data_IF_191389674716
#
_entry.id   IF_191389674716
#
_cell.length_a   1.000
_cell.length_b   1.000
_cell.length_c   1.000
_cell.angle_alpha   90.00
_cell.angle_beta   90.00
_cell.angle_gamma   90.00
#
_symmetry.space_group_name_H-M   'P 1'
#
loop_
_entity.id
_entity.type
_entity.pdbx_description
1 polymer ?
#
# COMPACT_ATOMS: atom_id res chain seq x y z
N UNK A 1 1.26 44.14 -29.20
CA UNK A 1 2.10 42.97 -28.38
C UNK A 1 1.23 42.45 -28.33
N UNK A 2 0.92 40.99 -28.59
CA UNK A 2 0.52 39.92 -28.10
C UNK A 2 0.61 39.23 -26.96
N UNK A 3 -0.22 39.25 -26.19
CA UNK A 3 -0.19 38.70 -24.18
C UNK A 3 -0.01 36.84 -25.29
N UNK A 4 0.83 36.38 -24.65
CA UNK A 4 0.95 35.10 -24.84
C UNK A 4 -0.44 34.38 -23.51
N UNK A 5 -0.59 33.66 -23.82
CA UNK A 5 -1.64 32.72 -22.94
C UNK A 5 -0.38 32.28 -21.88
N UNK A 6 -1.23 32.46 -20.62
CA UNK A 6 -0.59 32.07 -19.08
C UNK A 6 -1.33 30.85 -19.41
N UNK A 7 -0.51 29.68 -19.25
CA UNK A 7 -0.70 27.99 -18.82
C UNK A 7 -1.36 27.87 -17.29
N UNK A 8 -2.49 27.55 -17.51
CA UNK A 8 -2.97 27.32 -16.00
C UNK A 8 -2.23 26.22 -15.53
N UNK A 9 -2.11 26.73 -13.99
CA UNK A 9 -0.38 26.10 -13.71
C UNK A 9 -0.91 24.56 -13.08
N UNK A 10 -0.04 23.76 -13.22
CA UNK A 10 0.67 22.82 -12.24
C UNK A 10 0.80 23.17 -10.94
N UNK A 11 0.30 22.97 -9.74
CA UNK A 11 0.54 23.08 -8.62
C UNK A 11 1.30 21.95 -7.80
N UNK A 12 2.16 22.32 -6.71
CA UNK A 12 2.81 21.57 -6.09
C UNK A 12 1.59 20.94 -5.36
N UNK A 13 1.49 19.57 -5.21
CA UNK A 13 0.39 18.60 -4.22
C UNK A 13 1.40 18.10 -3.52
N UNK A 14 2.70 17.60 -3.02
CA UNK A 14 3.14 17.44 -2.28
C UNK A 14 4.54 17.64 -2.33
N UNK A 15 5.32 17.77 -1.50
CA UNK A 15 6.80 18.03 -1.44
C UNK A 15 7.79 17.42 0.20
N UNK A 16 8.26 16.38 -0.38
CA UNK A 16 8.53 15.72 0.71
C UNK A 16 10.34 15.90 1.20
N UNK A 17 10.63 16.09 2.08
CA UNK A 17 12.18 16.16 2.33
C UNK A 17 13.03 14.67 3.10
N UNK A 18 13.12 14.23 2.76
CA UNK A 18 14.10 13.17 3.44
C UNK A 18 16.20 13.93 3.62
N UNK A 19 16.35 13.19 4.53
CA UNK A 19 18.30 12.92 4.77
C UNK A 19 18.54 12.98 3.03
N UNK A 20 18.56 11.86 2.17
CA UNK A 20 18.79 11.65 1.05
C UNK A 20 18.38 12.45 -0.39
N UNK A 21 16.96 12.69 -0.18
CA UNK A 21 16.19 13.03 -1.49
C UNK A 21 15.46 14.11 -1.02
N UNK A 22 15.18 14.76 -2.09
CA UNK A 22 13.63 15.96 -2.16
C UNK A 22 12.81 15.08 -3.23
N UNK A 23 11.36 14.61 -2.51
CA UNK A 23 10.82 14.49 -3.67
C UNK A 23 9.27 15.37 -3.60
N UNK A 24 8.71 15.50 -5.08
CA UNK A 24 8.01 16.56 -5.48
C UNK A 24 7.00 15.86 -6.19
N UNK A 25 5.48 15.64 -6.24
CA UNK A 25 4.99 15.88 -6.94
C UNK A 25 3.95 17.04 -7.41
N UNK A 26 3.74 17.40 -8.67
CA UNK A 26 2.95 18.45 -9.41
C UNK A 26 1.87 17.98 -9.96
N UNK A 27 0.64 18.77 -10.03
CA UNK A 27 -0.68 18.10 -11.12
C UNK A 27 -1.63 19.15 -10.72
N UNK A 28 -2.57 19.15 -11.31
CA UNK A 28 -3.98 19.88 -11.14
C UNK A 28 -4.36 19.56 -9.58
N UNK A 29 -4.42 20.41 -9.09
CA UNK A 29 -5.45 20.50 -7.74
C UNK A 29 -6.69 20.56 -7.87
N UNK A 30 -7.90 19.11 -7.80
CA UNK A 30 -9.23 19.32 -7.83
C UNK A 30 -9.46 18.69 -6.53
N UNK A 31 -9.09 18.94 -5.20
CA UNK A 31 -9.44 18.65 -4.21
C UNK A 31 -10.74 19.31 -3.60
N UNK A 32 -11.12 20.10 -4.25
CA UNK A 32 -12.84 20.98 -3.94
C UNK A 32 -13.94 19.70 -5.00
N UNK A 33 -13.24 18.94 -5.71
CA UNK A 33 -14.64 18.23 -6.13
C UNK A 33 -14.30 16.31 -5.46
N UNK A 34 -13.99 16.89 -4.35
CA UNK A 34 -13.48 15.24 -3.25
C UNK A 34 -14.90 16.04 -1.99
N UNK A 35 -15.74 15.36 -1.76
CA UNK A 35 -16.30 15.63 -0.70
C UNK A 35 -15.70 14.49 0.79
N UNK A 36 -16.39 14.84 1.85
CA UNK A 36 -15.90 14.07 2.45
C UNK A 36 -16.55 12.83 3.28
N UNK A 37 -17.27 12.50 2.60
CA UNK A 37 -17.87 11.41 2.21
C UNK A 37 -18.07 10.52 1.23
N UNK A 38 -16.83 10.82 0.34
CA UNK A 38 -16.32 10.23 -0.46
C UNK A 38 -14.96 9.93 -0.58
N UNK A 39 -14.11 9.82 1.08
CA UNK A 39 -12.77 9.43 1.37
C UNK A 39 -12.92 8.77 2.76
N UNK A 40 -12.47 7.59 3.11
CA UNK A 40 -12.07 7.20 4.28
C UNK A 40 -11.02 7.79 4.93
N UNK A 41 -9.75 8.07 4.08
CA UNK A 41 -8.53 8.71 3.94
C UNK A 41 -8.04 10.50 3.81
N UNK A 42 -7.28 10.57 4.65
CA UNK A 42 -6.70 12.15 4.08
C UNK A 42 -5.84 11.39 2.83
N UNK A 43 -5.98 12.40 2.00
CA UNK A 43 -4.95 12.11 0.37
C UNK A 43 -3.61 11.37 0.48
N UNK A 44 -3.34 10.50 0.33
CA UNK A 44 -2.08 10.04 0.29
C UNK A 44 -1.18 9.48 2.20
N UNK A 45 -0.50 8.17 2.17
CA UNK A 45 0.20 8.08 3.37
C UNK A 45 1.11 7.69 2.84
N UNK A 46 2.12 8.64 3.68
CA UNK A 46 3.64 8.14 3.32
C UNK A 46 4.01 7.61 4.67
N UNK A 47 5.16 6.14 4.12
CA UNK A 47 5.33 5.12 4.57
C UNK A 47 6.98 5.72 4.25
N UNK A 48 7.74 6.06 5.38
CA UNK A 48 9.16 6.46 5.42
C UNK A 48 9.64 5.16 6.22
N UNK A 49 10.86 4.28 5.79
CA UNK A 49 11.68 3.30 6.85
C UNK A 49 12.91 4.14 6.85
N UNK A 50 13.64 4.45 8.34
CA UNK A 50 15.39 4.55 7.94
C UNK A 50 15.69 3.73 9.38
N UNK A 51 16.11 2.45 9.03
CA UNK A 51 16.73 1.98 10.22
C UNK A 51 15.93 0.69 11.13
N UNK A 52 14.78 1.01 9.99
CA UNK A 52 13.84 0.22 10.92
C UNK A 52 12.50 0.37 11.38
N UNK A 53 12.68 1.66 11.30
CA UNK A 53 11.34 2.10 11.74
C UNK A 53 10.29 2.85 10.87
N UNK A 54 9.47 2.40 11.11
CA UNK A 54 8.60 3.42 10.04
C UNK A 54 7.79 4.08 10.53
N UNK A 55 7.75 5.64 10.05
CA UNK A 55 7.23 6.75 10.62
C UNK A 55 5.97 6.94 9.25
N UNK A 56 5.08 6.95 9.74
CA UNK A 56 3.75 7.63 9.17
C UNK A 56 3.78 9.12 9.31
N UNK A 57 3.95 9.95 7.87
CA UNK A 57 3.39 11.35 7.66
C UNK A 57 1.97 11.87 7.42
N UNK A 58 1.56 12.04 8.12
CA UNK A 58 0.34 12.92 7.51
C UNK A 58 0.27 14.03 7.49
N UNK A 59 0.30 14.41 5.97
CA UNK A 59 0.40 15.83 5.71
C UNK A 59 -1.00 16.36 4.73
N UNK A 60 -1.34 17.51 4.24
CA UNK A 60 -1.86 17.93 3.65
C UNK A 60 -2.54 17.55 2.57
N UNK A 61 -4.19 17.28 2.55
CA UNK A 61 -4.87 16.54 1.67
C UNK A 61 -4.58 16.80 0.32
N UNK A 62 -3.77 15.72 -0.24
CA UNK A 62 -4.09 15.74 -2.08
C UNK A 62 -4.91 14.82 -2.93
N UNK A 63 -5.93 14.89 -3.87
CA UNK A 63 -6.60 13.69 -4.07
C UNK A 63 -5.64 13.82 -5.90
N UNK A 64 -5.61 12.17 -5.81
CA UNK A 64 -5.08 11.99 -6.97
C UNK A 64 -6.27 11.12 -7.92
N UNK A 65 -6.09 11.63 -9.64
CA UNK A 65 -6.93 11.30 -10.34
C UNK A 65 -6.87 9.92 -11.56
N UNK A 66 -7.28 9.11 -12.18
CA UNK A 66 -6.54 8.24 -12.56
C UNK A 66 -6.18 8.69 -14.31
N UNK A 67 -7.01 9.99 -14.95
CA UNK A 67 -6.71 10.41 -16.34
C UNK A 67 -6.07 12.23 -16.34
N UNK A 68 -5.48 12.05 -15.07
CA UNK A 68 -4.38 13.59 -14.86
C UNK A 68 -3.28 13.20 -14.81
N UNK A 69 -2.68 14.10 -15.11
CA UNK A 69 -1.41 13.94 -15.61
C UNK A 69 -0.37 14.80 -14.41
N UNK A 70 0.09 13.35 -13.42
CA UNK A 70 1.22 13.95 -12.39
C UNK A 70 2.48 14.08 -13.19
N UNK A 71 3.38 15.17 -12.19
CA UNK A 71 4.93 15.03 -12.95
C UNK A 71 5.67 15.02 -11.17
N UNK A 72 6.36 13.30 -11.65
CA UNK A 72 7.40 13.25 -10.60
C UNK A 72 8.73 13.61 -10.79
N UNK A 73 9.27 14.61 -9.50
CA UNK A 73 10.82 14.87 -9.51
C UNK A 73 11.17 14.12 -7.82
N UNK A 74 12.29 13.45 -8.53
CA UNK A 74 13.26 13.06 -7.06
C UNK A 74 14.45 13.91 -7.29
N UNK A 75 14.95 14.33 -6.49
CA UNK A 75 16.18 15.27 -6.11
C UNK A 75 17.07 14.59 -5.03
N UNK A 76 18.41 13.98 -5.56
CA UNK A 76 19.45 13.59 -4.74
C UNK A 76 20.11 15.21 -3.90
N UNK A 77 20.37 14.29 -2.73
CA UNK A 77 21.46 15.66 -1.97
C UNK A 77 22.14 15.65 -2.07
N UNK A 78 23.08 14.27 -2.34
CA UNK A 78 24.35 14.22 -2.47
C UNK A 78 24.41 13.62 -3.61
N UNK A 79 26.09 13.19 -4.68
CA UNK A 79 26.23 13.68 -5.89
C UNK A 79 26.42 11.93 -5.87
N UNK A 80 27.07 11.17 -4.51
CA UNK A 80 27.05 9.73 -4.97
C UNK A 80 25.82 8.79 -4.35
N UNK A 81 25.16 9.15 -4.22
CA UNK A 81 23.85 8.61 -3.93
C UNK A 81 23.00 8.07 -5.20
N UNK A 82 23.22 6.89 -4.98
CA UNK A 82 22.52 5.82 -6.17
C UNK A 82 20.92 6.08 -5.81
N UNK A 83 19.99 7.03 -6.76
CA UNK A 83 18.37 6.80 -6.79
C UNK A 83 17.77 5.82 -8.05
N UNK A 84 16.72 5.36 -7.28
CA UNK A 84 16.02 4.56 -8.68
C UNK A 84 14.31 4.51 -8.39
N UNK A 85 13.80 4.61 -9.09
CA UNK A 85 12.37 4.69 -8.94
C UNK A 85 11.49 3.32 -9.35
N UNK A 86 10.51 2.45 -8.01
CA UNK A 86 10.05 1.83 -8.76
C UNK A 86 8.45 1.79 -8.73
N UNK A 87 7.70 1.69 -9.51
CA UNK A 87 5.95 1.47 -9.17
C UNK A 87 5.94 -0.03 -10.11
N UNK A 88 4.54 -0.79 -9.54
CA UNK A 88 4.16 -1.68 -9.62
C UNK A 88 3.86 -1.78 -11.57
N UNK A 89 2.74 -0.94 -12.06
CA UNK A 89 2.98 -0.90 -12.95
C UNK A 89 4.23 -0.49 -13.91
N UNK A 90 4.59 -0.87 -14.95
CA UNK A 90 5.74 -0.81 -16.02
C UNK A 90 5.83 0.45 -16.48
N UNK A 91 4.76 1.09 -16.89
CA UNK A 91 3.97 1.85 -18.09
C UNK A 91 4.35 3.33 -17.34
N UNK A 92 3.89 3.31 -15.93
CA UNK A 92 4.80 4.18 -15.02
C UNK A 92 5.92 4.51 -14.24
N UNK A 93 6.72 3.39 -14.52
CA UNK A 93 8.36 3.10 -14.24
C UNK A 93 9.04 3.70 -15.81
N UNK A 94 8.31 3.51 -16.59
CA UNK A 94 9.19 3.61 -17.69
C UNK A 94 8.99 5.25 -17.97
N UNK A 95 7.94 5.85 -17.76
CA UNK A 95 8.11 7.42 -17.60
C UNK A 95 8.98 7.85 -16.83
N UNK A 96 9.59 7.77 -15.59
CA UNK A 96 10.88 8.48 -15.06
C UNK A 96 11.40 7.69 -15.40
N UNK A 97 13.05 9.18 -15.69
CA UNK A 97 14.09 9.10 -16.71
C UNK A 97 14.85 9.81 -15.65
N UNK A 98 16.35 9.43 -15.87
CA UNK A 98 17.07 9.81 -14.96
C UNK A 98 17.77 11.72 -16.01
N UNK A 99 18.21 12.21 -15.48
CA UNK A 99 18.89 13.35 -15.81
C UNK A 99 20.28 13.20 -15.54
N UNK A 100 21.22 14.23 -16.30
CA UNK A 100 22.66 14.52 -15.94
C UNK A 100 23.05 14.53 -14.75
N UNK A 101 22.17 14.87 -14.38
CA UNK A 101 22.93 15.03 -12.55
C UNK A 101 22.33 13.87 -11.63
N UNK A 102 21.88 12.92 -12.43
CA UNK A 102 21.25 11.75 -11.69
C UNK A 102 20.02 11.81 -10.72
N UNK A 103 19.06 12.89 -10.99
CA UNK A 103 18.21 12.77 -10.63
C UNK A 103 16.80 12.27 -11.16
N UNK A 104 15.89 11.82 -10.77
CA UNK A 104 14.99 11.32 -11.82
C UNK A 104 13.49 12.13 -11.63
N UNK A 105 13.10 11.97 -13.05
CA UNK A 105 11.68 13.07 -12.92
C UNK A 105 10.95 11.92 -14.39
N UNK A 106 9.71 12.79 -14.29
CA UNK A 106 8.78 12.00 -15.59
C UNK A 106 7.48 12.45 -15.28
N UNK A 107 6.49 12.64 -16.26
CA UNK A 107 5.15 12.91 -16.41
C UNK A 107 4.38 11.39 -16.18
N UNK A 108 3.62 11.32 -15.27
CA UNK A 108 2.68 9.96 -15.05
C UNK A 108 1.64 10.39 -15.08
N UNK A 109 0.25 9.31 -15.44
CA UNK A 109 -0.72 8.96 -15.83
C UNK A 109 -1.15 7.44 -15.32
N UNK A 110 -2.49 7.75 -14.23
CA UNK A 110 -2.49 5.88 -13.17
C UNK A 110 -3.52 5.40 -15.18
N UNK A 111 -3.83 5.85 -15.34
CA UNK A 111 -4.97 5.24 -16.64
C UNK A 111 -5.46 4.13 -16.65
N UNK A 112 -6.54 4.00 -15.48
CA UNK A 112 -7.53 3.53 -15.03
C UNK A 112 -7.13 2.45 -13.69
N UNK A 113 -5.73 2.43 -13.47
CA UNK A 113 -5.57 2.14 -12.42
C UNK A 113 -5.93 3.32 -10.67
N UNK A 114 -7.25 2.97 -10.78
CA UNK A 114 -8.20 3.15 -9.29
C UNK A 114 -7.82 2.44 -7.87
N UNK A 115 -7.66 3.37 -7.33
CA UNK A 115 -7.56 3.15 -5.73
C UNK A 115 -5.70 2.96 -5.13
N UNK A 116 -5.55 2.42 -3.84
CA UNK A 116 -3.99 2.62 -3.80
C UNK A 116 -3.30 2.68 -4.77
N UNK A 117 -2.00 3.60 -5.21
CA UNK A 117 -0.95 3.24 -5.52
C UNK A 117 0.24 3.68 -4.81
N UNK A 118 1.43 2.98 -4.89
CA UNK A 118 2.94 2.68 -4.44
C UNK A 118 3.65 3.05 -5.05
N UNK A 119 4.18 5.13 -4.91
CA UNK A 119 5.45 5.04 -5.36
C UNK A 119 6.67 4.97 -4.45
N UNK A 120 7.20 4.05 -5.06
CA UNK A 120 8.63 3.36 -4.39
C UNK A 120 9.92 4.08 -4.47
N UNK A 121 10.41 4.63 -4.12
CA UNK A 121 12.19 5.68 -3.94
C UNK A 121 12.85 4.85 -3.62
N UNK A 122 13.48 3.91 -4.32
CA UNK A 122 15.09 3.24 -3.49
C UNK A 122 16.67 4.32 -3.69
N UNK A 123 16.94 4.20 -2.46
CA UNK A 123 18.30 4.90 -2.82
C UNK A 123 19.43 3.72 -1.94
N UNK A 124 20.30 3.58 -2.86
CA UNK A 124 21.61 2.31 -3.53
C UNK A 124 21.18 1.13 -3.20
N UNK A 125 19.81 1.01 -3.75
CA UNK A 125 19.23 0.04 -4.01
C UNK A 125 18.02 -0.70 -3.05
N UNK A 126 17.38 0.14 -2.08
CA UNK A 126 17.18 -0.18 -0.42
C UNK A 126 15.96 0.83 -0.42
N UNK A 127 14.92 0.27 -0.56
CA UNK A 127 13.59 0.99 -0.25
C UNK A 127 13.59 2.41 0.72
N UNK A 128 13.64 3.49 0.50
CA UNK A 128 14.15 4.50 1.20
C UNK A 128 12.94 5.53 1.66
N UNK A 129 12.08 5.63 0.55
CA UNK A 129 10.38 6.45 0.88
C UNK A 129 9.14 5.61 -0.25
N UNK A 130 8.26 5.45 0.59
CA UNK A 130 6.92 4.87 0.36
C UNK A 130 6.00 6.07 0.49
N UNK A 131 5.17 6.18 -0.85
CA UNK A 131 3.81 7.41 -0.89
C UNK A 131 3.27 6.50 -1.39
N UNK A 132 2.24 5.74 -0.54
CA UNK A 132 1.16 5.23 -1.01
C UNK A 132 -0.05 5.88 -1.25
N UNK A 133 -0.56 6.71 -2.84
CA UNK A 133 -1.72 7.55 -2.93
C UNK A 133 -2.78 6.86 -2.90
N UNK A 134 -4.12 7.28 -3.16
CA UNK A 134 -5.28 6.81 -3.34
C UNK A 134 -5.48 7.56 -4.61
N UNK A 135 -6.08 6.81 -5.89
CA UNK A 135 -6.11 7.22 -7.22
C UNK A 135 -7.62 7.33 -7.37
N UNK A 136 -8.57 8.05 -7.81
CA UNK A 136 -9.63 8.17 -8.15
C UNK A 136 -10.24 8.18 -9.36
N UNK A 137 -11.29 7.78 -9.81
CA UNK A 137 -11.94 7.93 -11.07
C UNK A 137 -12.38 9.24 -11.41
N UNK A 138 -12.13 9.27 -12.67
CA UNK A 138 -12.37 10.85 -13.04
C UNK A 138 -13.47 11.33 -13.26
N UNK A 139 -14.89 10.09 -13.73
CA UNK A 139 -16.05 10.17 -14.52
C UNK A 139 -16.63 10.05 -12.23
N UNK A 140 -17.75 10.95 -12.63
CA UNK A 140 -18.81 10.78 -11.29
C UNK A 140 -19.91 9.64 -11.82
N UNK A 141 -20.23 9.41 -12.69
CA UNK A 141 -21.18 8.11 -12.88
C UNK A 141 -19.97 7.12 -12.63
N UNK A 142 -18.67 6.55 -12.72
CA UNK A 142 -17.77 5.77 -12.38
C UNK A 142 -17.38 5.68 -10.56
N UNK A 143 -17.50 7.01 -10.27
CA UNK A 143 -17.12 7.49 -8.82
C UNK A 143 -18.42 6.62 -8.04
N UNK A 144 -19.71 6.62 -8.73
CA UNK A 144 -20.85 6.08 -7.74
C UNK A 144 -20.68 4.37 -7.88
N UNK A 145 -21.00 4.03 -9.45
CA UNK A 145 -20.78 2.90 -9.66
C UNK A 145 -19.68 2.03 -8.90
N UNK A 146 -18.78 2.52 -8.92
CA UNK A 146 -17.07 2.58 -8.11
C UNK A 146 -17.42 1.52 -6.65
N UNK A 147 -17.96 3.02 -5.97
CA UNK A 147 -18.38 2.74 -4.79
C UNK A 147 -20.05 2.05 -4.66
N UNK A 148 -20.70 1.63 -5.37
CA UNK A 148 -21.91 0.85 -5.55
C UNK A 148 -21.04 -0.89 -5.78
N UNK A 149 -20.55 -0.73 -6.87
CA UNK A 149 -19.40 -2.19 -6.86
C UNK A 149 -18.83 -2.55 -5.78
N UNK A 150 -18.23 -1.15 -5.10
CA UNK A 150 -17.22 -1.72 -3.61
C UNK A 150 -18.44 -2.42 -2.66
N UNK A 151 -19.25 -1.48 -2.65
CA UNK A 151 -20.21 -1.94 -1.37
C UNK A 151 -21.14 -3.56 -2.06
N UNK A 152 -21.59 -3.95 -3.50
CA UNK A 152 -21.93 -5.07 -3.89
C UNK A 152 -20.74 -6.16 -3.42
N UNK A 153 -19.62 -6.08 -3.92
CA UNK A 153 -18.23 -6.98 -3.56
C UNK A 153 -18.38 -7.41 -1.86
N UNK A 154 -18.15 -6.20 -1.14
CA UNK A 154 -17.89 -6.44 0.09
C UNK A 154 -19.58 -7.43 0.91
N UNK A 155 -20.70 -7.07 0.12
CA UNK A 155 -21.54 -7.68 0.87
C UNK A 155 -21.58 -9.21 -0.16
N UNK A 156 -21.17 -9.24 -1.28
CA UNK A 156 -21.03 -10.61 -1.56
C UNK A 156 -19.98 -11.29 -1.22
N UNK A 157 -18.56 -11.29 -0.77
CA UNK A 157 -17.74 -11.44 -0.13
C UNK A 157 -17.68 -11.79 0.98
N UNK A 158 -18.86 -11.09 2.15
CA UNK A 158 -19.04 -11.61 3.15
C UNK A 158 -20.09 -12.84 3.21
N UNK A 159 -20.77 -12.58 2.06
CA UNK A 159 -22.32 -14.22 2.01
C UNK A 159 -21.37 -15.11 1.62
N UNK A 160 -20.20 -15.34 0.95
CA UNK A 160 -19.21 -16.11 0.23
C UNK A 160 -18.74 -16.98 1.60
N UNK A 161 -17.99 -16.14 1.90
CA UNK A 161 -17.01 -16.61 3.12
C UNK A 161 -17.86 -17.19 4.05
N UNK A 162 -18.73 -16.62 4.65
CA UNK A 162 -19.90 -17.01 5.52
C UNK A 162 -20.28 -18.73 4.76
N UNK A 163 -20.39 -18.33 3.85
CA UNK A 163 -21.33 -20.04 2.99
C UNK A 163 -20.32 -20.88 3.34
N UNK A 164 -18.72 -20.24 2.84
CA UNK A 164 -18.03 -21.11 2.62
C UNK A 164 -17.67 -21.65 4.31
N UNK A 165 -17.55 -20.79 4.97
CA UNK A 165 -17.10 -21.33 6.99
C UNK A 165 -18.23 -22.21 7.36
N UNK A 166 -19.34 -21.84 6.66
CA UNK A 166 -20.34 -22.40 7.69
C UNK A 166 -20.68 -24.03 6.44
N UNK A 167 -20.06 -24.20 5.68
CA UNK A 167 -19.99 -25.43 4.85
C UNK A 167 -19.08 -26.29 5.50
N UNK A 168 -17.71 -25.56 5.27
CA UNK A 168 -16.74 -26.13 6.83
C UNK A 168 -16.89 -27.09 7.88
N UNK A 169 -17.71 -25.66 8.73
CA UNK A 169 -17.92 -25.96 10.39
C UNK A 169 -18.91 -26.75 10.02
N UNK A 170 -20.02 -26.88 9.07
CA UNK A 170 -21.06 -28.36 8.89
C UNK A 170 -20.43 -29.97 8.57
N UNK A 171 -19.74 -29.48 7.55
CA UNK A 171 -18.85 -30.74 7.35
C UNK A 171 -17.82 -30.92 8.31
N UNK A 172 -17.73 -30.04 8.90
CA UNK A 172 -16.28 -30.84 10.43
C UNK A 172 -17.42 -31.43 11.75
N UNK A 173 -18.72 -32.05 11.34
CA UNK A 173 -19.29 -32.74 12.09
C UNK A 173 -19.74 -31.79 13.50
N UNK A 174 -19.41 -30.86 13.71
CA UNK A 174 -19.59 -30.18 15.08
C UNK A 174 -21.28 -29.68 14.95
N UNK A 175 -21.91 -29.56 14.46
CA UNK A 175 -23.54 -29.27 14.58
C UNK A 175 -24.66 -30.50 14.70
N UNK A 176 -24.72 -30.27 15.80
CA UNK A 176 -26.02 -31.29 15.41
C UNK A 176 -27.57 -30.42 15.93
N UNK A 177 -27.30 -29.34 16.29
CA UNK A 177 -28.59 -28.19 16.38
C UNK A 177 -28.78 -27.46 15.47
N UNK A 178 -30.16 -27.33 14.84
CA UNK A 178 -30.08 -26.27 14.12
C UNK A 178 -30.51 -24.73 14.72
N UNK A 179 -29.76 -24.05 14.69
CA UNK A 179 -30.17 -22.41 16.12
C UNK A 179 -30.43 -21.34 14.43
N UNK A 180 -31.02 -20.41 14.77
CA UNK A 180 -31.01 -19.50 14.24
C UNK A 180 -29.77 -18.84 13.44
N UNK A 181 -29.57 -18.39 12.06
CA UNK A 181 -28.42 -17.22 11.83
C UNK A 181 -27.29 -17.02 12.52
N UNK A 182 -28.02 -15.71 13.69
CA UNK A 182 -27.51 -15.49 14.43
C UNK A 182 -26.59 -16.20 15.43
N UNK A 183 -26.85 -17.35 15.98
CA UNK A 183 -26.73 -18.35 16.70
C UNK A 183 -25.06 -19.32 16.26
N UNK A 184 -25.44 -19.90 15.15
CA UNK A 184 -24.56 -20.30 13.89
C UNK A 184 -23.30 -19.32 13.81
N UNK A 185 -23.86 -18.41 13.33
CA UNK A 185 -22.89 -16.94 13.09
C UNK A 185 -21.43 -17.07 14.46
N UNK A 186 -22.54 -16.58 15.67
CA UNK A 186 -21.90 -16.40 16.88
C UNK A 186 -20.50 -18.03 17.42
N UNK A 187 -21.70 -19.11 17.50
CA UNK A 187 -20.47 -20.09 17.42
C UNK A 187 -19.33 -20.43 16.84
N UNK A 188 -19.49 -20.03 14.75
CA UNK A 188 -18.38 -20.08 14.12
C UNK A 188 -17.41 -19.08 14.36
N UNK A 189 -17.64 -17.98 14.80
CA UNK A 189 -16.85 -16.97 15.53
C UNK A 189 -15.81 -17.62 16.56
N UNK A 190 -16.64 -17.65 17.37
CA UNK A 190 -16.17 -18.63 18.69
C UNK A 190 -15.13 -19.13 18.93
N UNK A 191 -15.61 -20.60 17.58
CA UNK A 191 -14.76 -21.74 17.86
C UNK A 191 -13.43 -20.86 16.14
N UNK A 192 -13.36 -19.96 15.81
CA UNK A 192 -12.33 -19.25 14.99
C UNK A 192 -11.53 -18.45 15.99
N UNK A 193 -12.31 -17.47 17.42
CA UNK A 193 -11.26 -17.12 18.17
C UNK A 193 -10.65 -17.61 19.23
N UNK A 194 -11.28 -19.18 19.19
CA UNK A 194 -10.82 -19.48 20.76
C UNK A 194 -9.39 -20.80 19.83
N UNK A 195 -9.58 -20.98 18.68
CA UNK A 195 -8.71 -21.54 17.56
C UNK A 195 -6.98 -20.44 17.35
N UNK A 196 -8.09 -19.45 17.29
CA UNK A 196 -6.83 -17.55 16.98
C UNK A 196 -5.62 -17.89 18.23
N UNK A 197 -7.27 -17.69 19.68
CA UNK A 197 -5.89 -17.59 20.74
C UNK A 197 -5.24 -19.19 20.88
N UNK A 198 -5.70 -20.13 21.14
CA UNK A 198 -4.59 -21.37 21.25
C UNK A 198 -3.33 -21.28 20.11
N UNK A 199 -3.35 -20.83 19.13
CA UNK A 199 -2.08 -20.80 17.96
C UNK A 199 -1.23 -19.14 18.69
N UNK A 200 -1.93 -18.39 18.70
CA UNK A 200 -1.22 -17.10 19.70
C UNK A 200 -0.78 -17.79 20.86
N UNK A 201 -1.08 -18.54 22.19
CA UNK A 201 -0.86 -19.01 22.93
C UNK A 201 0.55 -19.65 22.98
N UNK A 202 0.39 -20.76 21.57
CA UNK A 202 1.67 -21.75 21.08
C UNK A 202 3.14 -20.90 21.01
N UNK A 203 2.43 -19.83 20.24
CA UNK A 203 3.48 -18.98 19.24
C UNK A 203 4.06 -18.06 20.92
N UNK A 204 3.55 -17.92 22.02
CA UNK A 204 3.62 -16.97 22.93
C UNK A 204 4.59 -17.86 23.69
N UNK A 205 4.63 -18.89 24.07
CA UNK A 205 4.81 -20.27 24.69
C UNK A 205 5.97 -20.90 23.55
N UNK A 206 6.65 -20.37 22.74
CA UNK A 206 7.38 -21.43 22.33
C UNK A 206 7.89 -20.07 21.26
N UNK A 207 8.81 -19.18 21.67
CA UNK A 207 9.46 -17.87 21.00
C UNK A 207 10.80 -18.36 20.32
N UNK A 208 11.10 -19.43 20.29
CA UNK A 208 12.30 -20.08 19.91
C UNK A 208 12.57 -21.33 19.31
N UNK A 209 12.66 -21.40 18.22
CA UNK A 209 13.15 -22.12 16.98
C UNK A 209 13.91 -21.53 16.41
N UNK A 210 14.58 -20.87 16.54
CA UNK A 210 15.82 -20.29 15.61
C UNK A 210 16.79 -21.55 15.49
N UNK A 211 17.01 -22.03 14.28
CA UNK A 211 18.08 -23.01 14.08
C UNK A 211 19.35 -22.10 14.41
N UNK A 212 19.74 -22.11 15.59
CA UNK A 212 21.03 -21.41 15.75
C UNK A 212 22.02 -22.89 15.15
N UNK A 213 22.94 -22.52 14.13
CA UNK A 213 24.03 -23.80 14.02
C UNK A 213 25.43 -23.03 14.45
N UNK A 214 25.41 -23.70 15.32
CA UNK A 214 26.73 -23.69 16.15
C UNK A 214 27.63 -24.41 15.52
N UNK A 215 28.72 -23.87 15.06
CA UNK A 215 29.84 -24.42 14.24
C UNK A 215 30.90 -24.60 15.61
N UNK A 216 31.15 -25.63 16.55
CA UNK A 216 31.76 -26.18 17.06
C UNK A 216 32.97 -26.44 16.75
N UNK A 217 34.38 -26.11 16.38
CA UNK A 217 35.36 -26.92 16.11
C UNK A 217 35.83 -28.33 17.02
N UNK A 218 35.42 -29.11 16.94
CA UNK A 218 36.06 -30.23 17.39
C UNK A 218 37.54 -31.12 17.31
N UNK A 219 38.17 -31.53 18.31
CA UNK A 219 39.53 -32.18 18.07
C UNK A 219 39.21 -33.71 16.95
N UNK A 220 40.24 -33.50 15.73
CA UNK A 220 39.83 -34.90 15.01
C UNK A 220 39.33 -36.84 15.70
N UNK A 221 40.06 -36.93 16.73
CA UNK A 221 38.85 -38.05 17.61
C UNK A 221 37.69 -38.01 17.52
N UNK A 222 36.93 -37.26 16.99
CA UNK A 222 35.38 -37.16 17.86
C UNK A 222 34.53 -37.29 16.46
N UNK A 223 34.78 -37.31 15.20
CA UNK A 223 34.32 -37.27 14.00
C UNK A 223 33.55 -38.87 13.69
N UNK A 224 32.54 -39.53 13.83
CA UNK A 224 32.32 -40.75 13.30
C UNK A 224 31.92 -40.40 12.00
N UNK A 225 32.44 -41.10 11.05
CA UNK A 225 32.43 -41.55 9.54
C UNK A 225 30.99 -41.95 9.48
#
# INVERSE_FOLDING_TARGET
MDLQPSGRGKEELLCLETDKIYFTIKGKNRNSEINEQDTDSKGFKIIYSEEGNELVIDTEEAYFFEYENYELIIEKKDRDTEISFYHANKDIRNKITKNRSGSLSGIVTFRGEIGYSDLIIKVNGKEHLIIQIEVFPTKIDYRKDYMAILQDINEEIYNLAFDFLKRTYSMSGLSKNKGTTLTEYYSILTYIFEKLKKELNIITAIPHHSLINERKIAPYHKIKM
#
